data_IF_278814441997
#
_entry.id   IF_278814441997
#
_cell.length_a   1.000
_cell.length_b   1.000
_cell.length_c   1.000
_cell.angle_alpha   90.00
_cell.angle_beta   90.00
_cell.angle_gamma   90.00
#
_symmetry.space_group_name_H-M   'P 1'
#
loop_
_entity.id
_entity.type
_entity.pdbx_description
1 polymer ?
#
# COMPACT_ATOMS: atom_id res chain seq x y z
N UNK A 1 1.44 0.70 -8.40
CA UNK A 1 0.39 0.55 -7.60
C UNK A 1 -0.52 -0.24 -9.04
N UNK A 2 -0.85 -1.50 -8.75
CA UNK A 2 -1.53 -2.53 -9.84
C UNK A 2 -3.12 -3.05 -9.60
N UNK A 3 -4.10 -2.19 -10.35
CA UNK A 3 -5.00 -2.73 -9.87
C UNK A 3 -5.12 -4.59 -10.37
N UNK A 4 -6.22 -5.27 -9.57
CA UNK A 4 -5.98 -6.92 -9.76
C UNK A 4 -7.43 -7.25 -9.63
N UNK A 5 -8.01 -8.44 -10.21
CA UNK A 5 -9.65 -8.93 -10.00
C UNK A 5 -9.91 -8.75 -8.72
N UNK A 6 -8.54 -9.23 -7.27
CA UNK A 6 -9.57 -9.69 -6.16
C UNK A 6 -8.94 -8.49 -5.36
N UNK A 7 -8.29 -7.36 -5.89
CA UNK A 7 -7.43 -6.57 -4.83
C UNK A 7 -6.88 -5.04 -5.53
N UNK A 8 -6.13 -4.58 -4.90
CA UNK A 8 -4.81 -3.76 -5.15
C UNK A 8 -3.98 -4.27 -4.83
N UNK A 9 -2.97 -4.25 -5.64
CA UNK A 9 -1.62 -4.51 -5.44
C UNK A 9 -0.63 -3.40 -5.12
N UNK A 10 -0.01 -2.92 -4.23
CA UNK A 10 0.89 -1.99 -3.60
C UNK A 10 2.33 -2.71 -3.40
N UNK A 11 3.24 -2.69 -4.57
CA UNK A 11 4.59 -3.02 -4.65
C UNK A 11 5.50 -2.01 -5.35
N UNK A 12 5.66 -1.02 -4.65
CA UNK A 12 5.87 0.40 -5.07
C UNK A 12 7.98 0.11 -6.10
N UNK A 13 8.32 0.99 -6.71
CA UNK A 13 9.37 0.43 -7.20
C UNK A 13 9.98 2.29 -7.23
N UNK A 14 10.42 2.65 -6.49
CA UNK A 14 10.94 4.04 -6.05
C UNK A 14 12.46 4.46 -6.05
N UNK A 15 12.87 5.58 -6.48
CA UNK A 15 14.69 5.66 -5.69
C UNK A 15 14.76 5.48 -4.50
N UNK A 16 15.88 5.33 -4.26
CA UNK A 16 16.34 4.66 -2.53
C UNK A 16 16.24 6.16 -1.98
N UNK A 17 16.12 7.13 -2.19
CA UNK A 17 16.37 8.32 -1.17
C UNK A 17 15.31 8.85 -0.94
N UNK A 18 13.90 7.96 -1.53
CA UNK A 18 12.40 8.18 -1.20
C UNK A 18 12.05 7.29 0.39
N UNK A 19 12.50 8.54 1.45
CA UNK A 19 12.19 7.40 2.63
C UNK A 19 10.57 7.62 3.17
N UNK A 20 10.13 8.48 3.09
CA UNK A 20 8.50 8.54 3.54
C UNK A 20 8.05 8.97 1.89
N UNK A 21 6.63 8.62 1.77
CA UNK A 21 6.14 9.08 0.51
C UNK A 21 4.40 8.91 0.61
N UNK A 22 3.49 9.72 0.47
CA UNK A 22 2.19 9.57 0.20
C UNK A 22 1.17 9.62 -1.34
N UNK A 23 0.28 8.84 -1.36
CA UNK A 23 -0.74 8.73 -2.19
C UNK A 23 -2.04 8.46 -1.85
N UNK A 24 -3.10 9.12 -2.86
CA UNK A 24 -4.50 8.83 -2.27
C UNK A 24 -4.60 8.21 -3.67
N UNK A 25 -5.53 7.46 -3.64
CA UNK A 25 -6.07 6.56 -4.73
C UNK A 25 -7.65 6.33 -4.69
N UNK A 26 -8.31 5.79 -5.48
CA UNK A 26 -9.70 5.85 -5.69
C UNK A 26 -9.57 3.91 -6.27
N UNK A 27 -10.60 3.52 -6.32
CA UNK A 27 -10.17 2.02 -6.69
C UNK A 27 -11.58 1.40 -6.32
N UNK A 28 -12.46 1.24 -7.40
CA UNK A 28 -13.74 0.61 -7.39
C UNK A 28 -14.54 1.20 -6.01
N UNK A 29 -14.61 2.66 -6.13
CA UNK A 29 -15.68 3.64 -5.18
C UNK A 29 -14.66 4.00 -4.01
N UNK A 30 -13.99 2.98 -3.66
CA UNK A 30 -13.45 3.43 -2.56
C UNK A 30 -11.86 4.18 -2.24
N UNK A 31 -11.84 5.00 -1.39
CA UNK A 31 -10.80 6.24 -1.07
C UNK A 31 -9.67 4.90 -0.16
N UNK A 32 -8.65 5.32 -1.05
CA UNK A 32 -7.14 4.43 0.00
C UNK A 32 -6.37 5.43 0.00
N UNK A 33 -6.31 6.02 1.65
CA UNK A 33 -5.04 7.14 1.83
C UNK A 33 -3.85 5.99 1.79
N UNK A 34 -2.98 6.05 1.13
CA UNK A 34 -1.34 5.20 1.32
C UNK A 34 -0.13 6.15 2.13
N UNK A 35 0.29 5.84 2.79
CA UNK A 35 1.43 6.21 3.47
C UNK A 35 2.17 5.20 2.67
N UNK A 36 3.56 5.28 2.33
CA UNK A 36 4.98 4.12 2.48
C UNK A 36 5.91 4.61 3.21
N UNK A 37 6.46 3.84 4.02
CA UNK A 37 7.19 3.99 4.44
C UNK A 37 8.82 3.28 4.34
N UNK A 38 10.09 4.15 4.11
CA UNK A 38 11.29 2.88 3.04
C UNK A 38 12.09 3.70 3.96
N UNK A 39 12.20 3.19 5.08
CA UNK A 39 13.52 3.95 6.17
C UNK A 39 14.95 3.34 5.22
N UNK A 40 14.63 2.25 5.16
CA UNK A 40 15.68 1.51 4.27
C UNK A 40 16.40 1.77 3.05
N UNK A 41 15.60 2.35 2.48
CA UNK A 41 16.06 3.36 1.39
C UNK A 41 16.13 2.02 -0.35
N UNK A 42 15.42 1.24 -0.01
CA UNK A 42 15.31 0.16 -1.03
C UNK A 42 14.46 0.36 -1.69
N UNK A 43 15.12 0.17 -2.84
CA UNK A 43 14.05 0.67 -4.20
C UNK A 43 12.77 0.00 -4.57
N UNK A 44 12.70 -0.90 -4.36
CA UNK A 44 11.65 -2.30 -4.59
C UNK A 44 11.59 -3.24 -2.84
N UNK A 45 10.63 -3.94 -2.85
CA UNK A 45 10.44 -4.59 -1.81
C UNK A 45 9.28 -3.92 -0.17
N UNK A 46 8.35 -5.41 0.07
CA UNK A 46 7.40 -4.71 0.85
C UNK A 46 7.58 -5.95 1.82
N UNK A 47 7.99 -5.51 2.96
CA UNK A 47 7.45 -6.53 4.22
C UNK A 47 6.29 -6.33 4.89
N UNK A 48 5.76 -4.89 4.97
CA UNK A 48 4.03 -5.29 5.35
C UNK A 48 3.21 -4.12 5.35
N UNK A 49 1.79 -4.38 4.97
CA UNK A 49 1.01 -3.61 4.68
C UNK A 49 0.02 -3.96 5.63
N UNK A 50 -0.05 -2.67 6.11
CA UNK A 50 -1.74 -2.73 7.19
C UNK A 50 -2.56 -1.52 6.91
N UNK A 51 -3.79 -2.54 6.69
CA UNK A 51 -5.35 -1.65 6.17
C UNK A 51 -6.13 -1.59 7.14
N UNK A 52 -6.84 -0.35 7.73
CA UNK A 52 -7.56 -0.09 8.56
C UNK A 52 -7.38 -0.58 10.19
N UNK A 53 -5.86 -0.47 10.72
CA UNK A 53 -4.97 -0.94 11.76
C UNK A 53 -5.40 -2.30 11.63
N UNK A 54 -5.43 -3.35 10.45
CA UNK A 54 -4.93 -4.54 10.24
C UNK A 54 -4.12 -5.19 9.68
N UNK A 55 -2.94 -6.07 9.89
CA UNK A 55 -1.89 -6.26 8.98
C UNK A 55 -2.79 -7.89 7.90
N UNK A 56 -2.11 -7.49 6.70
CA UNK A 56 -2.15 -8.01 5.48
C UNK A 56 -1.00 -9.31 5.23
N UNK A 57 -0.97 -10.13 4.97
CA UNK A 57 -0.01 -11.16 4.05
C UNK A 57 0.10 -10.78 2.71
N UNK A 58 1.40 -10.02 2.44
CA UNK A 58 1.83 -10.15 1.20
C UNK A 58 1.57 -8.62 0.13
N UNK A 59 1.66 -8.06 -0.76
CA UNK A 59 1.20 -7.12 -1.68
C UNK A 59 -0.06 -6.60 -2.25
N UNK A 60 -1.06 -7.52 -1.96
CA UNK A 60 -2.59 -7.37 -2.44
C UNK A 60 -3.49 -7.10 -1.42
N UNK A 61 -4.12 -6.01 -1.40
CA UNK A 61 -5.06 -5.44 -0.62
C UNK A 61 -6.47 -6.13 -1.12
N UNK A 62 -7.10 -7.11 -0.55
CA UNK A 62 -8.18 -7.72 -1.01
C UNK A 62 -9.33 -6.41 -0.89
N UNK A 63 -10.24 -6.92 -2.20
CA UNK A 63 -11.38 -5.99 -1.91
C UNK A 63 -12.33 -6.17 -0.48
N UNK A 64 -12.63 -7.61 -0.30
CA UNK A 64 -13.17 -7.48 0.96
C UNK A 64 -13.03 -7.17 2.02
N UNK A 65 -11.51 -6.44 2.29
CA UNK A 65 -11.17 -6.02 3.85
C UNK A 65 -11.30 -4.14 3.55
N UNK A 66 -11.68 -3.74 2.09
CA UNK A 66 -11.71 -2.12 1.86
C UNK A 66 -13.04 -1.67 2.36
N UNK A 67 -12.93 -0.82 2.95
CA UNK A 67 -14.23 -0.03 3.74
C UNK A 67 -14.26 1.39 2.38
N UNK A 68 -15.08 2.13 2.61
CA UNK A 68 -15.55 3.46 1.47
C UNK A 68 -14.10 4.20 1.83
N UNK A 69 -13.82 4.52 2.99
CA UNK A 69 -12.69 4.85 3.31
C UNK A 69 -11.42 4.17 3.59
N UNK A 70 -10.05 4.53 3.43
CA UNK A 70 -9.29 3.40 3.68
C UNK A 70 -7.98 3.93 4.24
N UNK A 71 -7.23 3.55 5.41
CA UNK A 71 -5.68 4.30 5.57
C UNK A 71 -5.26 2.92 5.42
N UNK A 72 -3.81 3.09 4.69
CA UNK A 72 -3.26 1.99 4.24
C UNK A 72 -1.56 2.50 4.54
N UNK A 73 -0.81 1.38 5.60
CA UNK A 73 0.26 1.69 5.83
C UNK A 73 1.46 0.69 4.97
N UNK A 74 2.08 1.05 4.46
CA UNK A 74 3.41 0.29 3.77
C UNK A 74 4.43 0.58 4.08
N UNK A 75 5.12 -0.75 4.72
CA UNK A 75 6.61 -0.26 5.27
C UNK A 75 7.64 -1.14 3.89
N UNK A 76 8.32 -0.39 3.68
CA UNK A 76 9.09 -1.06 2.13
C UNK A 76 10.39 -1.63 3.34
N UNK A 77 10.98 -2.69 2.59
CA UNK A 77 12.04 -3.86 3.15
C UNK A 77 12.71 -4.68 2.23
#
# INVERSE_FOLDING_TARGET
IQPQMDGLRINPCVPSSWKDFSMAREFRGKKLNIQVENKNGVQKGVTRIVINGEEIQGDLIPVAKMKAENNVLVIMG
#
